data_IF_967938635165
#
_entry.id   IF_967938635165
#
_cell.length_a   1.000
_cell.length_b   1.000
_cell.length_c   1.000
_cell.angle_alpha   90.00
_cell.angle_beta   90.00
_cell.angle_gamma   90.00
#
_symmetry.space_group_name_H-M   'P 1'
#
loop_
_entity.id
_entity.type
_entity.pdbx_description
1 polymer ?
#
# COMPACT_ATOMS: atom_id res chain seq x y z
N UNK A 1 -4.18 -7.66 -31.25
CA UNK A 1 -3.67 -9.20 -30.38
C UNK A 1 -3.39 -10.48 -31.78
N UNK A 2 -2.41 -11.36 -31.38
CA UNK A 2 -2.72 -12.20 -32.10
C UNK A 2 -3.97 -13.40 -31.91
N UNK A 3 -4.98 -13.59 -32.75
CA UNK A 3 -6.27 -14.62 -32.40
C UNK A 3 -5.77 -15.23 -31.63
N UNK A 4 -5.97 -15.72 -29.97
CA UNK A 4 -5.88 -16.69 -29.38
C UNK A 4 -6.27 -17.08 -27.87
N UNK A 5 -7.64 -17.18 -27.79
CA UNK A 5 -8.40 -17.24 -26.41
C UNK A 5 -8.23 -16.12 -25.91
N UNK A 6 -9.58 -15.48 -25.17
CA UNK A 6 -9.70 -14.59 -24.24
C UNK A 6 -9.18 -15.39 -22.30
N UNK A 7 -7.88 -15.24 -22.35
CA UNK A 7 -7.30 -15.58 -21.49
C UNK A 7 -7.62 -14.42 -20.57
N UNK A 8 -8.06 -14.87 -19.29
CA UNK A 8 -8.46 -14.63 -17.78
C UNK A 8 -7.05 -13.43 -17.38
N UNK A 9 -7.22 -12.12 -16.90
CA UNK A 9 -5.92 -11.67 -16.50
C UNK A 9 -5.70 -11.87 -14.68
N UNK A 10 -5.03 -11.92 -14.46
CA UNK A 10 -4.55 -12.16 -12.87
C UNK A 10 -4.14 -10.61 -12.15
N UNK A 11 -5.26 -10.61 -11.13
CA UNK A 11 -4.81 -9.59 -10.13
C UNK A 11 -4.17 -10.07 -8.72
N UNK A 12 -3.34 -9.08 -7.94
CA UNK A 12 -2.75 -9.59 -6.93
C UNK A 12 -3.08 -8.84 -5.71
N UNK A 13 -3.96 -8.49 -4.96
CA UNK A 13 -4.25 -8.01 -4.10
C UNK A 13 -3.58 -7.80 -2.45
N UNK A 14 -3.22 -7.19 -2.49
CA UNK A 14 -1.64 -6.66 -1.49
C UNK A 14 -2.89 -5.75 -0.11
N UNK A 15 -2.60 -6.35 0.86
CA UNK A 15 -3.78 -5.26 2.69
C UNK A 15 -2.65 -4.60 2.56
N UNK A 16 -3.48 -3.62 3.28
CA UNK A 16 -3.25 -2.78 4.17
C UNK A 16 -2.95 -3.81 6.10
N UNK A 17 -2.32 -3.25 6.74
CA UNK A 17 -1.39 -4.29 8.24
C UNK A 17 -0.10 -4.04 8.82
N UNK A 18 0.74 -2.70 8.57
CA UNK A 18 1.86 -2.51 8.66
C UNK A 18 2.73 -3.45 9.03
N UNK A 19 3.56 -4.12 9.86
CA UNK A 19 4.37 -5.18 9.83
C UNK A 19 3.59 -6.69 9.43
N UNK A 20 2.51 -6.60 9.79
CA UNK A 20 2.55 -7.82 9.33
C UNK A 20 2.02 -8.26 7.75
N UNK A 21 2.37 -6.65 6.81
CA UNK A 21 2.83 -7.40 5.19
C UNK A 21 4.23 -8.31 5.19
N UNK A 22 4.96 -8.60 6.35
CA UNK A 22 6.34 -9.74 6.58
C UNK A 22 5.58 -11.05 6.11
N UNK A 23 4.33 -11.36 6.43
CA UNK A 23 3.31 -12.66 6.28
C UNK A 23 3.19 -12.42 5.03
N UNK A 24 2.78 -11.67 4.23
CA UNK A 24 2.22 -11.38 3.04
C UNK A 24 3.31 -11.57 2.31
N UNK A 25 4.69 -11.22 2.19
CA UNK A 25 5.95 -11.89 1.46
C UNK A 25 5.99 -13.19 1.55
N UNK A 26 5.99 -13.96 2.75
CA UNK A 26 5.53 -15.71 2.52
C UNK A 26 4.93 -16.61 2.01
N UNK A 27 3.42 -15.48 2.34
CA UNK A 27 2.65 -16.37 1.36
C UNK A 27 2.54 -16.10 -0.17
N UNK A 28 2.55 -14.74 -0.56
CA UNK A 28 3.11 -14.54 -1.93
C UNK A 28 4.01 -15.47 -2.23
N UNK A 29 5.56 -16.01 -1.69
CA UNK A 29 6.33 -16.91 -1.94
C UNK A 29 5.89 -18.42 -2.38
N UNK A 30 4.42 -18.64 -1.65
CA UNK A 30 3.97 -19.96 -1.82
C UNK A 30 3.05 -19.84 -2.81
N UNK A 31 2.20 -18.71 -3.43
CA UNK A 31 0.98 -18.25 -4.33
C UNK A 31 2.26 -18.50 -5.61
N UNK A 32 3.22 -17.83 -5.42
CA UNK A 32 3.98 -17.83 -7.13
C UNK A 32 4.55 -19.12 -6.99
N UNK A 33 5.20 -20.32 -6.18
CA UNK A 33 5.51 -21.20 -6.24
C UNK A 33 4.09 -22.36 -7.15
N UNK A 34 2.94 -21.83 -6.64
CA UNK A 34 1.05 -22.75 -7.42
C UNK A 34 1.11 -22.36 -8.78
N UNK A 35 0.93 -20.69 -8.74
CA UNK A 35 0.61 -20.62 -9.98
C UNK A 35 1.90 -20.99 -11.03
N UNK A 36 3.79 -20.47 -11.02
CA UNK A 36 4.34 -20.82 -11.59
C UNK A 36 4.25 -21.97 -12.29
N UNK A 37 3.86 -23.24 -11.40
CA UNK A 37 3.56 -24.84 -11.82
C UNK A 37 2.49 -24.80 -12.45
N UNK A 38 1.60 -23.76 -12.59
CA UNK A 38 0.05 -23.71 -13.47
C UNK A 38 0.37 -23.13 -14.84
N UNK A 39 1.20 -22.44 -14.76
CA UNK A 39 1.57 -21.45 -16.26
C UNK A 39 2.83 -21.82 -16.40
N UNK A 40 3.01 -22.11 -18.07
CA UNK A 40 4.42 -22.15 -19.17
C UNK A 40 4.94 -21.02 -19.63
N UNK A 41 3.60 -20.04 -19.60
CA UNK A 41 3.68 -19.00 -20.43
C UNK A 41 4.37 -17.42 -19.65
N UNK A 42 4.80 -17.94 -18.32
CA UNK A 42 6.03 -17.09 -17.50
C UNK A 42 5.25 -15.49 -16.80
N UNK A 43 3.84 -15.17 -17.56
CA UNK A 43 3.11 -14.73 -16.83
C UNK A 43 2.36 -14.95 -15.39
N UNK A 44 2.49 -14.41 -14.17
CA UNK A 44 2.41 -14.67 -13.16
C UNK A 44 1.06 -14.02 -12.69
N UNK A 45 1.07 -12.58 -12.54
CA UNK A 45 0.36 -11.28 -12.12
C UNK A 45 -0.24 -10.28 -13.77
N UNK A 46 -0.87 -9.95 -13.55
CA UNK A 46 -1.28 -9.17 -14.77
C UNK A 46 -1.25 -7.49 -14.14
N UNK A 47 -1.65 -7.65 -13.11
CA UNK A 47 -1.77 -6.50 -11.92
C UNK A 47 -1.15 -6.91 -10.51
N UNK A 48 -0.83 -5.83 -10.19
CA UNK A 48 -0.69 -5.65 -8.76
C UNK A 48 -1.07 -4.78 -8.18
N UNK A 49 -2.09 -5.14 -7.16
CA UNK A 49 -2.73 -3.52 -6.42
C UNK A 49 -2.10 -3.85 -5.08
N UNK A 50 -2.22 -2.53 -3.92
CA UNK A 50 -1.57 -2.19 -3.07
C UNK A 50 -1.99 -1.47 -1.99
N UNK A 51 -1.80 -1.22 -0.61
CA UNK A 51 -2.21 -0.43 0.07
C UNK A 51 -1.70 -0.54 1.33
N UNK A 52 -0.87 0.66 1.55
CA UNK A 52 0.22 0.45 3.14
C UNK A 52 1.27 -0.31 2.99
N UNK A 53 1.58 -1.25 3.33
CA UNK A 53 2.43 -2.03 3.56
C UNK A 53 2.29 -2.86 2.40
N UNK A 54 0.96 -3.14 2.11
CA UNK A 54 0.95 -3.91 0.69
C UNK A 54 1.00 -2.91 -0.67
N UNK A 55 0.99 -1.60 -0.76
CA UNK A 55 1.52 -0.89 -1.43
C UNK A 55 3.17 -1.01 -2.03
N UNK A 56 4.23 -0.98 -0.76
CA UNK A 56 5.18 -1.09 -0.41
C UNK A 56 5.62 -2.84 -1.38
N UNK A 57 4.83 -3.25 -0.61
CA UNK A 57 5.29 -4.97 -1.30
C UNK A 57 5.15 -5.22 -2.75
N UNK A 58 3.87 -4.45 -3.25
CA UNK A 58 3.49 -4.44 -4.64
C UNK A 58 4.46 -3.86 -5.27
N UNK A 59 4.75 -2.79 -5.17
CA UNK A 59 6.10 -1.57 -5.25
C UNK A 59 7.48 -2.75 -5.41
N UNK A 60 7.94 -3.32 -4.86
CA UNK A 60 9.13 -4.09 -4.92
C UNK A 60 8.70 -4.94 -5.86
N UNK A 61 7.80 -5.85 -5.84
CA UNK A 61 7.71 -6.76 -6.35
C UNK A 61 7.79 -6.33 -8.14
N UNK A 62 6.62 -5.34 -8.92
CA UNK A 62 7.01 -4.84 -9.49
C UNK A 62 8.15 -4.40 -10.34
N UNK A 63 8.78 -3.42 -9.20
CA UNK A 63 10.14 -2.97 -9.48
C UNK A 63 11.00 -3.56 -10.06
N UNK A 64 10.98 -5.35 -8.93
CA UNK A 64 11.71 -6.20 -9.80
C UNK A 64 11.38 -7.04 -10.95
N UNK A 65 9.77 -7.13 -11.03
CA UNK A 65 9.50 -7.42 -12.73
C UNK A 65 9.89 -6.43 -13.66
N UNK A 66 10.13 -5.03 -13.40
CA UNK A 66 10.46 -4.43 -14.65
C UNK A 66 12.26 -4.36 -14.67
N UNK A 67 12.92 -4.63 -13.63
CA UNK A 67 14.57 -4.76 -13.87
C UNK A 67 15.11 -6.32 -14.58
N UNK A 68 13.94 -7.33 -14.38
CA UNK A 68 14.43 -8.55 -14.95
C UNK A 68 13.77 -9.04 -15.90
N UNK A 69 12.78 -8.44 -16.28
CA UNK A 69 11.84 -8.69 -17.46
C UNK A 69 10.82 -10.33 -16.97
N UNK A 70 10.92 -10.81 -15.49
CA UNK A 70 10.32 -12.24 -14.69
C UNK A 70 10.39 -11.88 -13.69
N UNK A 71 9.86 -12.94 -13.59
CA UNK A 71 9.32 -13.51 -12.41
C UNK A 71 10.11 -14.21 -11.03
N UNK A 72 11.01 -14.32 -11.86
CA UNK A 72 11.80 -14.97 -10.96
C UNK A 72 12.93 -14.65 -10.13
N UNK A 73 13.17 -14.80 -9.48
CA UNK A 73 13.65 -14.96 -7.90
C UNK A 73 13.20 -13.12 -6.81
N UNK A 74 11.30 -12.98 -7.30
CA UNK A 74 10.70 -12.28 -7.05
C UNK A 74 10.58 -12.45 -5.86
N UNK A 75 10.46 -13.57 -5.08
CA UNK A 75 9.90 -14.20 -4.18
C UNK A 75 11.20 -14.17 -2.84
N UNK A 76 12.39 -14.52 -3.13
CA UNK A 76 13.59 -13.73 -2.56
C UNK A 76 13.60 -12.11 -2.48
N UNK A 77 13.62 -11.83 -3.86
CA UNK A 77 13.53 -10.04 -3.40
C UNK A 77 12.72 -9.50 -2.43
N UNK A 78 11.42 -9.89 -2.31
CA UNK A 78 10.77 -9.37 -1.20
C UNK A 78 10.74 -9.52 0.10
N UNK A 79 11.09 -11.12 0.29
CA UNK A 79 12.31 -11.15 1.67
C UNK A 79 13.42 -10.63 2.13
N UNK A 80 14.28 -10.60 1.17
CA UNK A 80 15.21 -9.67 1.24
C UNK A 80 15.40 -8.14 1.68
N UNK A 81 14.16 -7.57 0.82
CA UNK A 81 13.27 -6.63 1.67
C UNK A 81 12.91 -6.24 2.94
N UNK A 82 12.37 -7.58 3.49
CA UNK A 82 12.13 -7.49 5.27
C UNK A 82 13.26 -7.86 5.93
N UNK A 83 14.25 -8.48 5.63
CA UNK A 83 15.11 -8.80 6.02
C UNK A 83 15.98 -7.59 6.54
N UNK A 84 15.89 -6.81 5.30
CA UNK A 84 16.85 -5.57 5.84
C UNK A 84 16.16 -4.48 6.66
N UNK A 85 14.57 -4.89 7.25
CA UNK A 85 14.12 -4.01 7.96
C UNK A 85 14.24 -4.62 9.60
N UNK A 86 14.37 -5.68 9.62
CA UNK A 86 14.92 -6.42 10.41
C UNK A 86 15.73 -5.92 11.48
N UNK A 87 15.52 -5.49 12.63
CA UNK A 87 16.06 -5.29 13.37
C UNK A 87 16.69 -5.93 14.90
N UNK A 88 17.57 -6.34 15.59
CA UNK A 88 17.30 -6.49 17.54
C UNK A 88 17.42 -5.27 18.08
N UNK A 89 16.57 -5.89 19.48
CA UNK A 89 16.41 -4.74 20.59
C UNK A 89 16.96 -4.88 21.56
N UNK A 90 17.09 -4.04 22.22
CA UNK A 90 17.61 -4.24 23.71
C UNK A 90 16.56 -5.18 24.69
N UNK A 91 14.87 -5.23 24.05
CA UNK A 91 14.10 -5.97 24.31
C UNK A 91 14.98 -7.64 24.11
N UNK A 92 15.15 -7.53 22.84
CA UNK A 92 15.44 -9.18 22.50
C UNK A 92 16.67 -9.99 23.11
N UNK A 93 17.95 -9.04 23.34
CA UNK A 93 18.81 -9.04 24.18
C UNK A 93 18.49 -9.73 25.78
N UNK A 94 17.82 -9.03 26.65
CA UNK A 94 17.29 -8.88 27.69
C UNK A 94 16.57 -9.94 28.07
N UNK A 95 15.00 -10.28 27.29
CA UNK A 95 14.12 -11.33 27.29
C UNK A 95 14.92 -12.72 26.74
N UNK A 96 14.93 -12.37 25.36
CA UNK A 96 15.12 -13.75 24.83
C UNK A 96 16.22 -13.92 24.67
N UNK A 97 18.12 -13.49 24.80
CA UNK A 97 19.20 -13.83 24.28
C UNK A 97 19.92 -13.86 25.93
N UNK A 98 19.21 -13.30 27.04
CA UNK A 98 19.79 -13.71 28.48
C UNK A 98 19.21 -14.50 29.57
N UNK A 99 19.74 -15.87 29.68
CA UNK A 99 18.81 -17.05 30.60
C UNK A 99 19.08 -16.39 31.95
N UNK A 100 19.80 -14.98 32.64
CA UNK A 100 19.24 -14.90 33.96
C UNK A 100 17.94 -13.87 34.50
N UNK A 101 17.78 -13.30 33.13
CA UNK A 101 16.77 -12.54 33.06
C UNK A 101 15.39 -12.66 32.87
N UNK A 102 15.59 -14.18 31.98
CA UNK A 102 14.57 -14.82 31.15
C UNK A 102 14.05 -16.04 31.77
N UNK A 103 15.14 -16.49 33.52
CA UNK A 103 14.62 -16.99 34.59
C UNK A 103 14.10 -16.44 35.99
N UNK A 104 14.17 -15.41 35.65
CA UNK A 104 13.61 -14.62 37.23
C UNK A 104 12.84 -14.17 36.54
N UNK A 105 12.10 -13.41 34.91
CA UNK A 105 11.15 -13.20 34.41
C UNK A 105 10.01 -14.17 34.70
N UNK A 106 10.20 -15.73 34.61
CA UNK A 106 9.60 -16.62 34.13
C UNK A 106 9.23 -16.89 35.66
N UNK A 107 10.07 -17.10 36.99
CA UNK A 107 9.23 -17.19 38.23
C UNK A 107 8.26 -16.04 38.27
N UNK A 108 8.70 -14.62 38.41
CA UNK A 108 7.52 -13.93 38.14
C UNK A 108 6.88 -13.87 37.71
N UNK A 109 6.59 -14.01 36.92
CA UNK A 109 5.15 -14.93 36.30
C UNK A 109 4.57 -15.98 36.81
N UNK A 110 5.09 -17.08 37.12
CA UNK A 110 4.72 -18.27 38.06
C UNK A 110 4.41 -18.03 39.15
N UNK A 111 4.82 -17.05 39.75
CA UNK A 111 4.38 -16.65 41.08
C UNK A 111 2.82 -15.51 40.94
N UNK A 112 3.05 -14.33 40.23
CA UNK A 112 2.04 -13.79 39.69
C UNK A 112 1.33 -13.96 38.36
N UNK A 113 0.23 -14.85 38.19
CA UNK A 113 -0.24 -15.16 36.68
C UNK A 113 -0.46 -13.82 35.99
N UNK A 114 -0.80 -12.43 36.48
CA UNK A 114 -1.22 -11.29 35.79
C UNK A 114 -0.03 -10.36 35.55
N UNK A 115 1.25 -11.30 35.73
CA UNK A 115 2.53 -10.75 34.89
C UNK A 115 2.40 -11.15 33.31
N UNK A 116 2.79 -10.48 32.18
CA UNK A 116 3.09 -10.91 30.98
C UNK A 116 4.14 -11.97 31.11
N UNK A 117 4.10 -13.28 30.11
CA UNK A 117 5.23 -14.09 29.86
C UNK A 117 5.76 -13.71 29.74
N UNK A 118 7.38 -13.72 29.31
CA UNK A 118 8.37 -13.03 28.41
C UNK A 118 8.35 -13.13 27.88
N UNK A 119 7.60 -14.17 26.24
CA UNK A 119 7.66 -13.60 24.95
C UNK A 119 7.15 -12.29 24.92
N UNK A 120 6.28 -12.58 25.65
CA UNK A 120 4.97 -11.08 25.63
C UNK A 120 5.64 -9.82 25.75
N UNK A 121 6.42 -9.99 26.84
CA UNK A 121 6.99 -8.81 27.77
C UNK A 121 7.91 -8.62 26.68
N UNK A 122 8.98 -9.60 26.07
CA UNK A 122 9.47 -8.81 24.81
C UNK A 122 9.14 -8.20 24.02
N UNK A 123 7.92 -8.62 23.03
CA UNK A 123 7.45 -8.16 22.32
C UNK A 123 6.81 -6.63 22.56
N UNK A 124 6.38 -6.12 23.91
CA UNK A 124 6.26 -5.01 24.06
C UNK A 124 6.86 -4.36 24.36
N UNK A 125 7.85 -3.96 24.93
CA UNK A 125 9.53 -3.70 24.97
C UNK A 125 10.14 -3.38 23.63
N UNK A 126 10.14 -4.21 23.15
CA UNK A 126 10.47 -4.25 21.62
C UNK A 126 9.52 -3.23 20.87
N UNK A 127 8.38 -3.13 20.89
CA UNK A 127 7.21 -2.36 20.45
C UNK A 127 7.96 -0.95 21.13
N UNK A 128 7.86 -0.78 22.42
CA UNK A 128 8.58 0.09 23.03
C UNK A 128 9.36 1.09 22.46
N UNK A 129 10.56 0.32 22.36
CA UNK A 129 11.97 0.77 22.06
C UNK A 129 11.58 1.59 20.40
N UNK A 130 11.23 0.82 19.70
CA UNK A 130 10.98 1.08 18.37
C UNK A 130 10.16 2.48 18.69
N UNK A 131 9.08 2.66 18.87
CA UNK A 131 8.28 3.43 18.55
C UNK A 131 8.23 5.11 19.79
N UNK A 132 8.68 4.61 20.56
CA UNK A 132 9.04 5.93 21.99
C UNK A 132 10.51 5.73 22.29
N UNK A 133 11.60 5.61 21.39
CA UNK A 133 12.66 5.71 21.63
C UNK A 133 13.45 6.16 20.35
N UNK A 134 14.71 7.47 20.25
CA UNK A 134 15.12 8.11 19.18
C UNK A 134 16.27 7.40 18.45
N UNK A 135 16.00 5.49 18.71
CA UNK A 135 16.47 5.21 17.65
C UNK A 135 15.75 4.40 16.48
N UNK A 136 14.43 4.35 16.48
CA UNK A 136 13.51 4.17 15.46
C UNK A 136 13.78 2.89 14.64
N UNK A 137 13.48 2.47 13.63
CA UNK A 137 13.85 1.14 13.14
C UNK A 137 14.53 1.50 11.97
N UNK A 138 15.53 0.84 11.59
CA UNK A 138 16.82 1.31 10.68
C UNK A 138 15.88 0.65 9.81
N UNK A 139 16.49 1.43 8.29
CA UNK A 139 16.22 1.94 6.86
C UNK A 139 14.29 1.13 6.93
N UNK A 140 13.62 1.94 7.68
CA UNK A 140 11.95 2.42 7.92
C UNK A 140 12.19 3.64 8.69
N UNK A 141 11.94 4.39 9.73
CA UNK A 141 12.22 5.40 10.28
C UNK A 141 12.55 5.56 11.43
N UNK A 142 12.89 7.19 11.23
CA UNK A 142 13.57 8.03 12.87
C UNK A 142 12.56 8.19 13.89
N UNK A 143 12.39 7.71 14.96
CA UNK A 143 11.53 8.68 16.18
C UNK A 143 11.77 9.91 16.54
N UNK A 144 11.11 10.95 16.18
CA UNK A 144 11.12 12.15 15.98
C UNK A 144 10.39 12.83 17.56
N UNK A 145 10.77 12.66 18.71
CA UNK A 145 10.16 13.72 19.95
C UNK A 145 9.89 14.60 19.49
N UNK A 146 8.54 14.95 19.63
CA UNK A 146 7.70 16.47 19.55
C UNK A 146 7.16 17.01 20.84
N UNK A 147 7.83 17.78 21.86
CA UNK A 147 7.08 18.62 22.45
C UNK A 147 6.02 19.61 22.60
N UNK A 148 4.66 18.93 22.91
CA UNK A 148 3.78 20.09 22.94
C UNK A 148 3.25 20.49 24.62
N UNK A 149 3.15 21.95 24.34
CA UNK A 149 2.53 22.61 25.61
C UNK A 149 0.90 22.91 26.01
N UNK A 150 0.47 22.69 24.50
CA UNK A 150 -0.58 23.26 23.95
C UNK A 150 -2.24 23.65 25.13
N UNK A 151 -2.11 22.42 25.98
CA UNK A 151 -3.03 22.76 26.95
C UNK A 151 -2.83 22.56 28.73
N UNK A 152 -1.09 23.14 28.33
CA UNK A 152 -0.27 22.77 29.42
C UNK A 152 -0.83 21.68 31.19
N UNK A 153 -1.03 20.29 30.18
CA UNK A 153 -1.41 19.65 30.47
C UNK A 153 -0.69 18.84 31.95
N UNK A 154 -0.41 18.81 32.67
CA UNK A 154 0.30 17.40 34.21
C UNK A 154 0.21 16.47 33.19
N UNK A 155 -0.63 15.74 32.85
CA UNK A 155 -0.89 14.23 32.66
C UNK A 155 -0.59 13.60 31.27
N UNK A 156 -0.46 14.45 30.53
CA UNK A 156 -0.37 14.38 28.70
C UNK A 156 0.80 14.93 28.40
N UNK A 157 1.71 16.07 28.89
CA UNK A 157 2.83 17.07 28.29
C UNK A 157 3.93 16.77 28.96
N UNK A 158 3.87 15.29 30.02
CA UNK A 158 5.25 14.67 30.62
C UNK A 158 6.09 13.88 29.74
N UNK A 159 5.13 13.15 28.66
CA UNK A 159 5.77 12.51 27.37
C UNK A 159 5.81 13.37 26.22
N UNK A 160 7.01 13.09 25.41
CA UNK A 160 7.03 14.15 24.07
C UNK A 160 5.74 12.87 23.23
N UNK A 161 4.84 13.70 22.35
CA UNK A 161 4.35 13.18 21.30
C UNK A 161 5.29 12.79 20.36
N UNK A 162 5.72 11.54 19.81
CA UNK A 162 5.94 10.58 19.27
C UNK A 162 5.59 10.93 17.65
N UNK A 163 6.67 11.15 16.91
CA UNK A 163 6.55 11.32 15.04
C UNK A 163 7.77 11.04 14.58
N UNK A 164 7.49 10.43 13.41
CA UNK A 164 8.35 9.52 12.47
C UNK A 164 8.66 9.74 11.45
N UNK A 165 9.76 9.93 11.15
CA UNK A 165 10.20 10.36 9.31
C UNK A 165 10.75 9.36 9.08
N UNK A 166 10.18 9.29 7.88
CA UNK A 166 10.16 7.46 6.86
C UNK A 166 11.56 8.56 5.43
N UNK A 167 12.58 9.34 5.35
CA UNK A 167 13.50 9.39 5.14
C UNK A 167 14.56 8.36 4.58
N UNK A 168 14.33 7.45 5.71
CA UNK A 168 15.00 6.12 5.62
C UNK A 168 14.59 5.27 4.76
N UNK A 169 13.21 4.84 4.62
CA UNK A 169 12.17 3.89 4.02
C UNK A 169 12.27 4.74 2.46
N UNK A 170 12.15 5.69 2.12
CA UNK A 170 12.18 6.38 0.95
C UNK A 170 13.55 5.62 0.35
N UNK A 171 15.12 5.99 0.76
CA UNK A 171 16.28 5.41 0.52
C UNK A 171 16.57 3.92 0.29
N UNK A 172 15.82 3.22 0.99
CA UNK A 172 15.83 2.05 1.05
C UNK A 172 15.21 1.28 0.05
N UNK A 173 13.85 2.03 -0.45
CA UNK A 173 12.79 1.53 -1.67
C UNK A 173 13.63 1.69 -2.68
N UNK A 174 14.29 2.33 -3.18
CA UNK A 174 15.10 3.16 -4.38
C UNK A 174 16.19 2.21 -4.74
N UNK A 175 16.83 1.02 -3.67
CA UNK A 175 17.68 0.03 -3.79
C UNK A 175 17.31 -1.35 -4.57
N UNK A 176 15.49 -1.48 -4.35
CA UNK A 176 14.72 -2.04 -4.80
C UNK A 176 13.70 -1.66 -6.05
N UNK A 177 13.73 -0.75 -6.05
CA UNK A 177 12.68 -0.23 -7.29
C UNK A 177 13.71 0.96 -7.85
N UNK A 178 13.55 0.79 -9.41
CA UNK A 178 14.11 1.82 -10.19
C UNK A 178 12.49 3.18 -10.45
N UNK A 179 12.43 3.84 -9.92
CA UNK A 179 11.86 5.33 -9.75
C UNK A 179 11.65 5.97 -11.13
N UNK A 180 10.71 6.81 -11.84
CA UNK A 180 9.48 6.45 -11.74
C UNK A 180 8.89 4.78 -12.09
N UNK A 181 7.92 4.08 -11.70
CA UNK A 181 7.23 3.26 -11.85
C UNK A 181 6.41 3.41 -12.96
N UNK A 182 7.33 3.27 -14.27
CA UNK A 182 5.61 3.01 -15.76
C UNK A 182 5.82 2.14 -16.61
N UNK A 183 4.54 1.50 -16.45
CA UNK A 183 4.46 0.31 -17.20
C UNK A 183 2.84 0.65 -18.11
N UNK A 184 3.42 -0.68 -19.10
CA UNK A 184 2.28 -0.81 -20.03
C UNK A 184 1.72 -1.86 -20.47
N UNK A 185 0.61 -2.20 -20.85
CA UNK A 185 -0.22 -3.66 -21.88
C UNK A 185 0.82 -4.10 -22.66
N UNK A 186 1.16 -2.63 -23.59
CA UNK A 186 1.70 -3.32 -24.77
C UNK A 186 2.99 -4.32 -24.99
N UNK A 187 3.74 -4.06 -23.81
CA UNK A 187 5.19 -4.12 -23.15
C UNK A 187 4.62 -5.53 -22.33
N UNK A 188 3.54 -5.48 -22.60
CA UNK A 188 3.18 -7.13 -21.36
C UNK A 188 3.81 -6.94 -19.86
N UNK A 189 4.10 -5.60 -19.34
CA UNK A 189 4.29 -5.45 -17.94
C UNK A 189 3.25 -5.12 -17.16
N UNK A 190 3.55 -5.61 -15.41
CA UNK A 190 2.18 -5.70 -14.63
C UNK A 190 1.99 -4.27 -14.62
N UNK A 191 0.46 -4.07 -14.54
CA UNK A 191 -0.04 -2.78 -14.06
C UNK A 191 0.25 -2.66 -12.40
N UNK A 192 0.85 -1.84 -11.93
CA UNK A 192 0.67 -1.40 -10.59
C UNK A 192 -0.47 -0.43 -10.51
N UNK A 193 -1.44 -0.77 -8.80
CA UNK A 193 -2.19 0.23 -8.11
C UNK A 193 -1.85 0.45 -6.84
N UNK A 194 -1.77 1.71 -6.54
CA UNK A 194 -1.94 1.67 -5.17
C UNK A 194 -2.70 3.55 -4.69
N UNK A 195 -3.71 2.89 -3.55
CA UNK A 195 -4.38 3.71 -3.07
C UNK A 195 -3.91 4.73 -1.58
N UNK A 196 -4.07 5.74 -1.70
CA UNK A 196 -4.15 6.38 -0.73
C UNK A 196 -5.43 7.75 -0.49
N UNK A 197 -5.31 8.83 0.70
CA UNK A 197 -6.54 8.85 0.77
C UNK A 197 -6.17 10.28 1.02
N UNK A 198 -7.13 11.62 0.57
CA UNK A 198 -6.71 12.90 0.55
C UNK A 198 -7.12 13.27 2.02
N UNK A 199 -6.43 14.02 2.81
CA UNK A 199 -7.43 14.20 3.94
C UNK A 199 -8.51 15.43 4.14
N UNK A 200 -8.10 16.22 3.02
CA UNK A 200 -9.29 17.60 2.78
C UNK A 200 -10.46 17.14 2.37
N UNK A 201 -10.00 15.49 1.45
CA UNK A 201 -11.48 14.98 0.57
C UNK A 201 -11.15 13.66 0.78
N UNK A 202 -11.91 13.00 1.80
CA UNK A 202 -12.13 11.50 1.81
C UNK A 202 -13.22 11.00 1.44
N UNK A 203 -14.25 11.27 0.42
CA UNK A 203 -15.54 11.17 -0.20
C UNK A 203 -15.01 9.44 -0.88
N UNK A 204 -13.55 9.76 -1.80
CA UNK A 204 -13.26 8.69 -2.71
C UNK A 204 -11.70 8.37 -2.20
N UNK A 205 -10.89 7.15 -2.36
CA UNK A 205 -9.40 7.09 -2.53
C UNK A 205 -9.06 7.56 -3.43
N UNK A 206 -8.05 8.19 -3.54
CA UNK A 206 -6.81 8.21 -4.69
C UNK A 206 -6.39 7.29 -5.10
N UNK A 207 -6.42 7.03 -6.57
CA UNK A 207 -6.01 5.40 -7.07
C UNK A 207 -4.75 5.97 -8.02
N UNK A 208 -3.69 5.65 -7.31
CA UNK A 208 -2.35 6.13 -8.37
C UNK A 208 -2.20 4.76 -9.17
N UNK A 209 -1.62 5.25 -10.86
CA UNK A 209 -2.12 3.89 -11.59
C UNK A 209 -0.03 4.22 -12.53
N UNK A 210 0.10 3.18 -12.72
CA UNK A 210 1.06 3.19 -13.73
C UNK A 210 1.07 3.19 -15.32
N UNK A 211 0.06 2.59 -15.31
CA UNK A 211 -0.66 2.76 -16.55
C UNK A 211 -0.82 4.06 -17.39
N UNK A 212 -0.61 4.80 -18.42
CA UNK A 212 -0.96 5.62 -18.90
C UNK A 212 -2.02 5.66 -19.27
N UNK A 213 -2.88 6.75 -19.23
CA UNK A 213 -4.15 7.14 -19.57
C UNK A 213 -4.73 8.30 -20.50
N UNK A 214 -5.52 8.29 -21.51
CA UNK A 214 -6.08 9.18 -22.09
C UNK A 214 -6.78 10.20 -21.22
N UNK A 215 -6.04 11.30 -21.20
CA UNK A 215 -7.29 12.44 -20.94
C UNK A 215 -7.67 13.76 -21.73
N UNK A 216 -9.27 13.74 -21.66
CA UNK A 216 -9.63 14.01 -22.62
C UNK A 216 -10.17 15.40 -22.35
N UNK A 217 -10.13 16.15 -21.27
CA UNK A 217 -10.45 17.46 -20.73
C UNK A 217 -9.53 18.68 -20.84
N UNK A 218 -10.24 19.19 -21.25
CA UNK A 218 -9.22 21.21 -21.45
C UNK A 218 -9.26 21.10 -19.81
N UNK A 219 -8.63 21.31 -18.86
CA UNK A 219 -7.89 21.76 -18.18
C UNK A 219 -7.15 23.42 -18.26
N UNK A 220 -7.98 24.33 -17.72
CA UNK A 220 -7.97 25.21 -17.59
C UNK A 220 -6.36 25.66 -18.14
N UNK A 221 -5.34 25.61 -19.12
CA UNK A 221 -3.77 25.80 -19.48
C UNK A 221 -3.15 27.24 -19.06
N UNK A 222 -4.11 27.56 -17.64
CA UNK A 222 -3.53 29.51 -17.30
C UNK A 222 -2.14 28.93 -16.88
N UNK A 223 -1.23 28.22 -17.30
CA UNK A 223 0.18 28.19 -16.95
C UNK A 223 0.63 28.27 -18.76
N UNK A 224 1.07 29.27 -18.77
CA UNK A 224 2.15 29.32 -20.21
C UNK A 224 3.46 28.39 -19.66
N UNK A 225 3.83 27.42 -20.11
CA UNK A 225 5.03 26.81 -20.93
C UNK A 225 5.20 27.32 -22.50
N UNK A 226 5.90 28.51 -22.26
CA UNK A 226 6.36 28.64 -23.95
C UNK A 226 7.20 27.70 -24.14
N UNK A 227 6.87 26.62 -25.00
CA UNK A 227 7.93 26.01 -26.11
C UNK A 227 6.97 25.40 -27.23
N UNK A 228 6.95 25.16 -28.27
CA UNK A 228 7.13 24.94 -29.36
C UNK A 228 5.57 23.90 -29.55
N UNK A 229 4.87 25.03 -30.84
CA UNK A 229 4.20 24.49 -32.10
C UNK A 229 3.11 23.13 -32.35
N UNK A 230 2.65 24.09 -32.63
CA UNK A 230 1.18 23.13 -33.47
C UNK A 230 1.37 21.50 -33.04
N UNK A 231 0.39 20.96 -32.87
CA UNK A 231 -0.01 19.87 -33.29
C UNK A 231 -1.50 19.26 -32.22
N UNK A 232 -2.58 18.63 -32.22
CA UNK A 232 -3.63 18.76 -31.61
C UNK A 232 -3.12 17.35 -31.39
N UNK A 233 -2.35 16.98 -30.29
CA UNK A 233 -2.03 15.62 -29.73
C UNK A 233 -2.64 15.58 -27.98
N UNK A 234 -3.69 14.51 -28.38
CA UNK A 234 -3.90 14.11 -26.84
C UNK A 234 -2.94 13.35 -25.83
N UNK A 235 -2.73 14.30 -25.01
CA UNK A 235 -1.33 14.30 -24.55
C UNK A 235 -1.95 13.27 -23.25
N UNK A 236 -1.27 11.84 -23.83
CA UNK A 236 -1.39 10.71 -23.18
C UNK A 236 -0.75 11.24 -21.17
N UNK A 237 -1.11 10.88 -20.41
CA UNK A 237 -0.60 11.65 -18.60
C UNK A 237 -1.23 10.39 -17.60
N UNK A 238 -0.16 10.11 -16.79
CA UNK A 238 -0.47 9.37 -15.31
C UNK A 238 -1.31 10.61 -14.97
N UNK A 239 -2.58 9.67 -14.66
CA UNK A 239 -3.23 10.78 -13.24
C UNK A 239 -4.13 9.71 -13.13
N UNK A 240 -4.73 10.71 -11.74
CA UNK A 240 -5.38 10.43 -10.47
C UNK A 240 -7.00 11.35 -10.41
N UNK A 241 -8.59 10.33 -10.62
CA UNK A 241 -9.43 11.85 -10.26
C UNK A 241 -10.60 10.79 -9.32
N UNK A 242 -10.60 11.73 -8.53
CA UNK A 242 -11.08 11.20 -6.97
C UNK A 242 -12.32 12.64 -6.81
N UNK A 243 -13.14 12.01 -5.57
CA UNK A 243 -13.92 13.10 -4.86
C UNK A 243 -15.18 12.23 -5.53
N UNK A 244 -16.50 13.45 -4.79
CA UNK A 244 -17.98 13.41 -5.77
C UNK A 244 -18.23 14.08 -6.64
N UNK A 245 -19.42 14.42 -6.90
CA UNK A 245 -19.96 15.30 -8.03
C UNK A 245 -19.87 16.48 -8.01
N UNK A 246 -19.52 17.38 -6.59
CA UNK A 246 -19.62 18.20 -6.44
C UNK A 246 -17.98 18.71 -6.38
N UNK A 247 -17.33 18.06 -5.57
CA UNK A 247 -15.92 18.44 -5.37
C UNK A 247 -14.92 16.90 -6.38
N UNK A 248 -14.34 17.57 -8.02
CA UNK A 248 -13.69 16.63 -8.41
C UNK A 248 -12.58 16.96 -8.36
N UNK A 249 -11.69 16.37 -7.88
CA UNK A 249 -10.21 16.94 -7.90
C UNK A 249 -9.28 15.66 -8.72
N UNK A 250 -8.66 16.70 -9.97
CA UNK A 250 -7.73 16.16 -11.22
C UNK A 250 -6.09 16.01 -10.74
N UNK A 251 -5.82 15.21 -10.40
CA UNK A 251 -4.10 14.78 -10.09
C UNK A 251 -3.18 14.16 -10.87
N UNK A 252 -2.32 14.96 -11.44
CA UNK A 252 -1.17 14.50 -12.16
C UNK A 252 -0.20 14.51 -11.63
N UNK A 253 0.85 12.89 -12.51
CA UNK A 253 1.53 12.63 -11.59
C UNK A 253 2.68 12.01 -12.93
N UNK A 254 4.03 11.34 -12.70
CA UNK A 254 4.80 11.11 -14.12
C UNK A 254 5.28 9.86 -13.88
N UNK A 255 3.84 9.02 -13.82
CA UNK A 255 4.02 7.53 -13.05
C UNK A 255 4.44 7.29 -11.43
N UNK A 256 4.30 5.97 -10.82
CA UNK A 256 4.32 5.95 -9.41
C UNK A 256 5.61 6.08 -8.84
N UNK A 257 6.40 7.36 -8.29
CA UNK A 257 7.43 7.65 -7.44
C UNK A 257 7.06 7.60 -6.17
N UNK A 258 8.39 7.53 -5.44
CA UNK A 258 8.41 7.29 -3.80
C UNK A 258 7.43 8.12 -3.35
N UNK A 259 7.14 9.04 -3.60
CA UNK A 259 5.88 9.83 -2.74
C UNK A 259 4.53 9.32 -2.79
N UNK A 260 3.85 8.86 -4.51
CA UNK A 260 2.88 7.77 -3.87
C UNK A 260 2.98 6.62 -3.50
N UNK A 261 4.15 5.60 -3.44
CA UNK A 261 4.29 4.88 -2.54
C UNK A 261 4.36 4.99 -0.87
N UNK A 262 4.42 6.24 -0.91
CA UNK A 262 4.59 6.92 0.55
C UNK A 262 3.71 7.32 0.84
N UNK A 263 2.71 7.88 0.15
CA UNK A 263 1.45 8.30 0.44
C UNK A 263 -0.04 7.46 0.87
N UNK A 264 0.80 5.94 0.08
CA UNK A 264 -0.42 5.04 0.07
C UNK A 264 0.13 4.30 1.92
N UNK A 265 1.13 4.39 2.37
CA UNK A 265 1.97 3.94 3.60
C UNK A 265 2.29 4.97 4.95
N UNK A 266 1.92 6.03 4.92
CA UNK A 266 2.45 7.17 5.85
C UNK A 266 0.73 7.07 6.79
N UNK A 267 0.79 7.01 7.75
CA UNK A 267 -0.09 7.23 8.88
C UNK A 267 0.04 8.39 9.23
N UNK A 268 -0.78 8.88 10.62
CA UNK A 268 -1.21 10.41 10.74
C UNK A 268 0.23 10.77 11.34
N UNK A 269 0.87 9.76 11.89
CA UNK A 269 2.31 10.07 13.09
C UNK A 269 3.41 10.45 12.04
N UNK A 270 3.16 10.50 11.05
CA UNK A 270 4.60 10.13 10.09
C UNK A 270 5.04 11.95 9.82
N UNK A 271 6.09 12.64 9.58
CA UNK A 271 6.64 14.05 9.47
C UNK A 271 6.13 13.79 7.64
N UNK A 272 6.34 14.96 6.87
CA UNK A 272 6.61 15.44 5.81
C UNK A 272 5.67 14.62 4.53
N UNK A 273 4.19 14.12 4.60
CA UNK A 273 3.47 13.68 4.09
C UNK A 273 3.75 13.66 2.56
N UNK A 274 3.30 13.05 1.72
CA UNK A 274 3.53 13.78 0.06
C UNK A 274 2.51 14.66 0.18
N UNK A 275 2.98 15.68 -0.41
CA UNK A 275 1.83 16.45 -1.31
C UNK A 275 1.75 16.61 -2.86
N UNK A 276 0.70 16.73 -3.01
CA UNK A 276 0.43 16.77 -5.00
C UNK A 276 -0.57 18.09 -4.91
N UNK A 277 -0.32 18.23 -6.08
CA UNK A 277 -0.97 19.87 -6.51
C UNK A 277 -2.31 19.02 -7.50
N UNK A 278 -3.57 19.71 -6.67
CA UNK A 278 -4.75 19.73 -7.94
C UNK A 278 -5.16 20.37 -8.68
N UNK A 279 -5.04 19.97 -10.01
CA UNK A 279 -5.28 21.07 -10.89
C UNK A 279 -6.69 21.23 -11.16
N UNK A 280 -7.67 20.44 -10.64
CA UNK A 280 -8.63 21.13 -10.72
C UNK A 280 -9.36 22.67 -9.86
N UNK A 281 -9.09 22.09 -8.53
CA UNK A 281 -8.98 23.06 -7.75
C UNK A 281 -7.64 24.12 -7.56
N UNK A 282 -6.61 23.89 -8.60
CA UNK A 282 -5.53 25.16 -7.78
C UNK A 282 -4.79 24.47 -6.70
N UNK A 283 -5.25 23.89 -5.82
CA UNK A 283 -4.43 23.70 -3.95
C UNK A 283 -3.76 22.86 -4.42
N UNK A 284 -2.89 22.53 -2.94
CA UNK A 284 -1.60 21.53 -2.65
C UNK A 284 -2.68 20.52 -1.88
N UNK A 285 -2.86 19.76 -2.01
CA UNK A 285 -3.91 18.11 -1.40
C UNK A 285 -2.91 17.60 -0.78
N UNK A 286 -2.84 17.32 0.51
CA UNK A 286 -1.77 16.16 1.62
C UNK A 286 -2.67 14.92 1.44
N UNK A 287 -1.73 13.60 1.20
CA UNK A 287 -2.15 12.27 1.26
C UNK A 287 -1.43 11.62 2.05
N UNK A 288 -2.29 10.88 3.19
CA UNK A 288 -2.34 9.70 3.92
C UNK A 288 -2.68 8.32 3.26
N UNK A 289 -2.29 7.44 4.28
CA UNK A 289 -2.29 5.60 4.59
C UNK A 289 -3.98 5.26 3.06
N UNK A 290 -3.61 4.57 2.74
CA UNK A 290 -5.22 4.05 2.16
C UNK A 290 -5.99 3.56 2.62
N UNK A 291 -5.08 3.05 3.74
CA UNK A 291 -5.66 2.06 4.84
C UNK A 291 -6.96 2.71 5.42
N UNK A 292 -7.17 3.77 5.58
CA UNK A 292 -8.19 4.60 6.24
C UNK A 292 -9.37 4.69 5.11
N UNK A 293 -9.32 4.28 3.94
CA UNK A 293 -10.71 4.29 3.55
C UNK A 293 -10.85 3.21 2.42
N UNK A 294 -9.82 2.15 2.04
CA UNK A 294 -9.79 1.13 1.68
C UNK A 294 -8.32 0.08 1.49
N UNK A 295 -8.63 -0.24 3.10
CA UNK A 295 -7.55 -1.45 3.07
C UNK A 295 -7.27 -2.34 2.45
N UNK A 296 -8.26 -3.07 1.87
CA UNK A 296 -8.41 -4.10 0.17
C UNK A 296 -8.84 -3.47 -0.35
N UNK A 297 -7.68 -2.97 -1.44
CA UNK A 297 -8.22 -2.21 -2.65
C UNK A 297 -8.98 -2.98 -3.75
N UNK A 298 -10.18 -3.38 -3.49
CA UNK A 298 -10.53 -4.78 -4.39
C UNK A 298 -11.66 -3.89 -5.42
N UNK A 299 -12.61 -2.86 -4.65
CA UNK A 299 -13.46 -1.98 -5.34
C UNK A 299 -12.40 -0.90 -6.51
N UNK A 300 -11.46 -0.36 -6.30
CA UNK A 300 -10.57 0.30 -6.61
C UNK A 300 -9.32 -0.48 -7.88
N UNK A 301 -9.57 -1.79 -7.62
CA UNK A 301 -9.02 -2.64 -8.54
C UNK A 301 -9.87 -3.24 -9.67
N UNK A 302 -11.23 -3.81 -9.72
CA UNK A 302 -12.40 -3.75 -10.32
C UNK A 302 -12.51 -2.16 -10.80
N UNK A 303 -12.61 -1.22 -10.42
CA UNK A 303 -13.02 -0.02 -10.83
C UNK A 303 -12.12 0.27 -12.15
N UNK A 304 -10.94 0.20 -11.69
CA UNK A 304 -9.42 0.77 -12.80
C UNK A 304 -9.34 -0.10 -13.85
N UNK A 305 -9.76 -1.59 -13.73
CA UNK A 305 -10.00 -3.01 -14.57
C UNK A 305 -11.01 -2.59 -15.85
N UNK A 306 -12.23 -2.31 -15.44
CA UNK A 306 -13.38 -2.31 -15.76
C UNK A 306 -12.81 -0.94 -16.59
N UNK A 307 -12.47 0.87 -16.19
CA UNK A 307 -12.46 1.80 -16.87
C UNK A 307 -11.45 1.71 -17.86
N UNK A 308 -10.02 0.99 -17.68
CA UNK A 308 -9.08 0.95 -18.65
C UNK A 308 -9.16 0.07 -19.91
N UNK A 309 -10.05 -1.28 -20.18
CA UNK A 309 -10.33 -2.04 -20.93
C UNK A 309 -11.59 -1.22 -21.98
N UNK A 310 -12.60 -0.11 -21.22
CA UNK A 310 -13.34 0.35 -21.62
C UNK A 310 -12.30 1.74 -22.93
N UNK A 311 -11.82 2.01 -22.32
CA UNK A 311 -11.07 3.12 -22.79
C UNK A 311 -10.20 2.52 -23.74
N UNK A 312 -9.50 1.48 -23.83
CA UNK A 312 -8.95 0.90 -24.47
C UNK A 312 -9.14 0.53 -26.01
N UNK A 313 -10.78 -0.24 -25.36
CA UNK A 313 -11.71 -0.66 -27.08
C UNK A 313 -12.09 0.26 -27.19
N UNK A 314 -12.46 1.39 -26.73
CA UNK A 314 -12.83 3.00 -27.72
C UNK A 314 -11.85 3.01 -28.69
N UNK A 315 -10.77 2.80 -28.20
CA UNK A 315 -9.65 3.61 -28.76
C UNK A 315 -9.24 2.71 -30.32
N UNK A 316 -9.24 1.59 -29.81
CA UNK A 316 -8.95 0.68 -31.22
C UNK A 316 -9.89 -0.14 -31.74
N UNK A 317 -11.10 0.65 -31.36
CA UNK A 317 -12.82 -0.20 -32.61
C UNK A 317 -12.74 1.25 -33.64
N UNK A 318 -12.02 1.96 -34.33
CA UNK A 318 -11.57 2.96 -35.52
C UNK A 318 -12.20 1.88 -37.05
N UNK A 319 -14.06 1.85 -36.80
CA UNK A 319 -14.21 1.43 -37.94
C UNK A 319 -15.09 0.06 -38.23
N UNK A 320 -14.90 -0.96 -37.17
CA UNK A 320 -15.71 -2.06 -37.73
C UNK A 320 -16.70 -2.85 -36.10
N UNK A 321 -17.98 -2.63 -36.09
CA UNK A 321 -18.85 -3.16 -35.22
C UNK A 321 -18.85 -5.23 -35.36
N UNK A 322 -17.67 -5.45 -34.08
CA UNK A 322 -17.35 -6.52 -34.07
C UNK A 322 -16.96 -6.91 -32.86
N UNK A 323 -18.08 -7.49 -31.46
CA UNK A 323 -17.66 -7.88 -31.02
C UNK A 323 -16.70 -8.26 -29.40
N UNK A 324 -16.38 -7.09 -29.33
CA UNK A 324 -16.07 -6.95 -27.53
C UNK A 324 -16.53 -6.16 -26.87
N UNK A 325 -17.79 -6.22 -26.28
CA UNK A 325 -18.50 -5.01 -25.15
C UNK A 325 -18.06 -5.90 -23.83
N UNK A 326 -17.00 -6.83 -23.80
CA UNK A 326 -16.69 -6.71 -22.09
C UNK A 326 -15.37 -7.10 -21.89
N UNK A 327 -14.91 -6.27 -20.75
CA UNK A 327 -13.49 -6.86 -20.33
C UNK A 327 -13.15 -8.34 -19.70
N UNK A 328 -11.94 -8.47 -20.15
CA UNK A 328 -11.24 -10.01 -19.81
C UNK A 328 -11.84 -10.25 -18.43
N UNK A 329 -12.24 -11.56 -18.29
CA UNK A 329 -12.05 -12.02 -16.85
C UNK A 329 -10.80 -11.61 -15.86
N UNK A 330 -11.33 -11.74 -14.86
CA UNK A 330 -9.94 -11.27 -13.33
C UNK A 330 -10.71 -11.90 -12.69
N UNK A 331 -9.13 -12.96 -12.67
CA UNK A 331 -9.05 -13.54 -11.47
C UNK A 331 -8.12 -13.16 -10.22
N UNK A 332 -8.44 -12.89 -9.13
CA UNK A 332 -7.99 -12.15 -7.71
C UNK A 332 -7.49 -12.70 -7.07
N UNK A 333 -6.63 -12.75 -6.15
CA UNK A 333 -5.42 -13.12 -5.12
C UNK A 333 -5.54 -12.37 -3.56
N UNK A 334 -6.39 -12.83 -3.03
CA UNK A 334 -5.96 -11.95 -1.93
C UNK A 334 -5.24 -12.91 -0.95
N UNK A 335 -5.23 -12.05 -0.12
CA UNK A 335 -4.56 -12.81 1.15
C UNK A 335 -4.62 -11.58 2.35
N UNK A 336 -5.84 -12.33 3.34
CA UNK A 336 -6.29 -11.77 4.44
C UNK A 336 -5.44 -11.57 5.90
N UNK A 337 -4.82 -11.14 5.68
CA UNK A 337 -4.29 -10.60 7.29
C UNK A 337 -4.90 -10.12 8.12
N UNK A 338 -6.07 -10.28 8.38
CA UNK A 338 -7.16 -10.17 9.58
C UNK A 338 -7.80 -11.13 9.61
N UNK A 339 -7.26 -11.75 11.11
CA UNK A 339 -8.58 -13.18 11.60
C UNK A 339 -10.14 -12.79 11.20
N UNK A 340 -10.94 -13.80 10.68
CA UNK A 340 -12.11 -13.54 9.95
C UNK A 340 -13.71 -13.90 11.68
N UNK A 341 -12.84 -14.93 12.47
CA UNK A 341 -13.23 -15.77 13.52
C UNK A 341 -12.34 -15.39 14.75
N UNK A 342 -12.66 -14.41 16.06
CA UNK A 342 -12.08 -14.79 16.90
C UNK A 342 -12.49 -15.57 17.86
N UNK A 343 -11.91 -16.54 18.79
CA UNK A 343 -12.81 -17.59 19.52
C UNK A 343 -13.33 -16.83 20.71
N UNK A 344 -12.78 -16.27 21.03
CA UNK A 344 -13.03 -15.05 22.67
C UNK A 344 -13.16 -13.90 22.78
N UNK A 345 -14.37 -13.50 23.51
CA UNK A 345 -14.03 -11.57 24.12
C UNK A 345 -12.86 -11.05 24.91
N UNK A 346 -12.17 -10.50 24.70
CA UNK A 346 -10.77 -10.35 24.85
C UNK A 346 -11.45 -9.29 26.34
N UNK A 347 -10.35 -9.40 27.50
CA UNK A 347 -10.60 -8.44 28.43
C UNK A 347 -9.64 -7.15 28.98
N UNK A 348 -8.48 -8.02 28.14
CA UNK A 348 -7.11 -7.32 28.20
C UNK A 348 -7.31 -6.00 26.73
N UNK A 349 -7.04 -4.82 28.24
CA UNK A 349 -6.75 -3.30 26.80
C UNK A 349 -5.78 -3.66 25.70
N UNK A 350 -4.65 -4.62 25.55
CA UNK A 350 -4.04 -3.97 24.24
C UNK A 350 -5.03 -5.26 23.39
N UNK A 351 -5.64 -6.27 23.63
CA UNK A 351 -6.12 -7.53 23.04
C UNK A 351 -7.80 -6.45 22.57
N UNK A 352 -8.15 -5.61 23.35
CA UNK A 352 -9.30 -5.11 22.95
C UNK A 352 -9.22 -3.76 21.82
N UNK A 353 -7.84 -3.63 21.75
CA UNK A 353 -7.25 -1.98 20.85
C UNK A 353 -7.05 -2.92 19.77
N UNK A 354 -6.24 -3.71 19.74
CA UNK A 354 -6.02 -4.37 18.24
C UNK A 354 -7.09 -5.18 17.89
N UNK A 355 -8.81 -5.39 18.76
CA UNK A 355 -9.68 -6.40 18.40
C UNK A 355 -10.69 -4.98 16.93
N UNK A 356 -10.46 -3.29 17.74
CA UNK A 356 -11.25 -2.28 17.16
C UNK A 356 -10.13 -2.14 16.15
N UNK A 357 -8.76 -2.28 16.02
CA UNK A 357 -8.36 -2.20 14.77
C UNK A 357 -8.55 -3.15 13.93
N UNK A 358 -8.28 -4.62 14.16
CA UNK A 358 -9.50 -5.39 13.36
C UNK A 358 -10.70 -5.47 12.65
N UNK A 359 -11.10 -5.00 13.79
CA UNK A 359 -12.69 -4.45 13.07
C UNK A 359 -12.93 -3.26 12.20
N UNK A 360 -11.53 -2.21 12.31
CA UNK A 360 -12.16 -1.11 11.34
C UNK A 360 -11.74 -1.69 10.06
N UNK A 361 -10.29 -2.39 10.40
CA UNK A 361 -9.82 -2.50 8.78
C UNK A 361 -10.48 -3.59 7.65
N UNK A 362 -10.96 -3.99 8.43
CA UNK A 362 -11.88 -5.40 8.48
C UNK A 362 -13.35 -4.85 7.72
N UNK A 363 -14.06 -3.56 8.78
CA UNK A 363 -15.12 -3.39 8.04
C UNK A 363 -15.18 -1.87 6.97
N UNK A 364 -13.89 -1.43 6.73
CA UNK A 364 -13.84 -1.01 5.99
C UNK A 364 -12.98 -1.71 4.70
N UNK A 365 -12.90 -2.93 4.45
CA UNK A 365 -12.64 -3.78 3.69
C UNK A 365 -14.22 -4.41 3.02
N UNK A 366 -15.14 -4.30 4.01
CA UNK A 366 -16.28 -5.04 4.23
C UNK A 366 -17.76 -3.89 3.43
N UNK A 367 -17.68 -2.71 3.87
CA UNK A 367 -18.30 -1.88 3.69
C UNK A 367 -18.38 -1.52 2.17
N UNK A 368 -17.50 -2.41 1.53
CA UNK A 368 -17.14 -2.17 0.07
C UNK A 368 -18.04 -3.43 -0.40
N UNK A 369 -18.43 -4.37 0.41
CA UNK A 369 -18.80 -5.60 -0.40
C UNK A 369 -20.44 -5.42 -0.54
N UNK A 370 -21.24 -4.50 0.34
CA UNK A 370 -22.68 -4.54 0.82
C UNK A 370 -22.99 -3.81 -0.84
N UNK A 371 -22.54 -3.21 -1.67
CA UNK A 371 -23.40 -2.78 -3.15
C UNK A 371 -22.35 -3.28 -4.08
N UNK A 372 -22.31 -4.60 -4.71
CA UNK A 372 -22.44 -5.48 -5.65
C UNK A 372 -23.23 -6.19 -6.32
N UNK A 373 -24.24 -6.93 -6.24
CA UNK A 373 -24.93 -7.38 -7.30
C UNK A 373 -25.09 -6.82 -8.31
N UNK A 374 -24.27 -7.16 -9.36
CA UNK A 374 -24.23 -7.12 -10.40
C UNK A 374 -24.25 -8.05 -11.87
N UNK A 375 -25.54 -8.70 -12.00
CA UNK A 375 -26.12 -9.24 -12.95
C UNK A 375 -25.61 -8.97 -14.27
#
# INVERSE_FOLDING_TARGET
MPEGKNKGQRARVFQGGGALGAYEAGTYQQIYKKVSQENADGRLFDIITGTSIGAINSTVLVGHYLRNNSWKGSAEKILEFWKGLMCTTIADDLFGRNPFIRNSWDYLHATNSGIADTESARRFWSIFEFAFTPRGVPNMYESVPTWGSKFLNPFTDFLPWWRYDYRQLRSYLSKFVDFPIKTSLEKGQPRLLLTSVDIQDYATPVVFDSYEKLHDASVNDDVTIDTAKEGKSKNSRWFSEYGNSENRHIVFYDGIGPDQVLASALGKYALDHPQIEDKATGTVRQLWDGGYLSNTPLRELLTAHKNYWMEYLRKNRGGSQKSFTRAPELEVYIVNLHPLAPKDIPQDKDLIDDRERVIFYFTIGLRTMNTLRMS
#
